data_IF_983868353456
#
_entry.id   IF_983868353456
#
_cell.length_a   1.000
_cell.length_b   1.000
_cell.length_c   1.000
_cell.angle_alpha   90.00
_cell.angle_beta   90.00
_cell.angle_gamma   90.00
#
_symmetry.space_group_name_H-M   'P 1'
#
loop_
_entity.id
_entity.type
_entity.pdbx_description
1 polymer ?
#
# COMPACT_ATOMS: atom_id res chain seq x y z
N UNK A 1 16.98 -3.64 46.36
CA UNK A 1 16.89 -2.62 46.46
C UNK A 1 17.64 -1.96 45.04
N UNK A 2 16.58 -1.31 45.09
CA UNK A 2 15.75 0.30 45.32
C UNK A 2 14.56 0.21 44.40
N UNK A 3 13.52 0.21 44.87
CA UNK A 3 11.94 0.56 44.26
C UNK A 3 12.52 1.74 43.90
N UNK A 4 11.74 2.19 43.22
CA UNK A 4 10.97 3.51 42.38
C UNK A 4 10.02 3.47 41.53
N UNK A 5 8.70 4.33 42.30
CA UNK A 5 7.79 3.81 41.93
C UNK A 5 7.45 5.57 41.48
N UNK A 6 6.79 5.88 40.49
CA UNK A 6 6.17 7.15 39.45
C UNK A 6 4.57 6.95 39.41
N UNK A 7 3.91 8.00 39.70
CA UNK A 7 2.59 7.90 39.97
C UNK A 7 2.31 9.57 39.93
N UNK A 8 0.89 9.10 38.91
CA UNK A 8 0.58 10.39 37.94
C UNK A 8 0.21 11.82 39.04
N UNK A 9 0.23 13.14 38.48
CA UNK A 9 0.18 14.14 39.76
C UNK A 9 -1.45 14.67 38.17
N UNK A 10 -2.21 15.05 38.98
CA UNK A 10 -3.65 16.54 38.52
C UNK A 10 -3.22 17.45 38.69
N UNK A 11 -2.84 18.47 37.72
CA UNK A 11 -4.15 19.74 37.60
C UNK A 11 -4.19 20.50 38.53
N UNK A 12 -4.13 21.92 38.68
CA UNK A 12 -5.23 23.14 38.50
C UNK A 12 -4.83 23.86 37.82
N UNK A 13 -6.11 24.81 37.65
CA UNK A 13 -6.43 26.35 37.00
C UNK A 13 -6.58 27.57 38.12
N UNK A 14 -6.34 28.81 38.47
CA UNK A 14 -6.78 29.50 37.28
C UNK A 14 -5.86 31.08 36.82
N UNK A 15 -6.17 32.33 37.49
CA UNK A 15 -7.19 33.15 37.39
C UNK A 15 -7.15 34.61 36.98
N UNK A 16 -7.85 35.32 35.85
CA UNK A 16 -8.13 36.36 35.34
C UNK A 16 -6.84 37.57 35.51
N UNK A 17 -7.13 38.76 35.22
CA UNK A 17 -8.27 39.65 34.65
C UNK A 17 -8.38 40.53 34.00
N UNK A 18 -9.53 41.50 32.91
CA UNK A 18 -9.61 42.33 32.46
C UNK A 18 -10.13 43.60 32.89
N UNK A 19 -9.71 44.88 32.46
CA UNK A 19 -10.90 45.66 31.72
C UNK A 19 -10.12 46.71 30.33
N UNK A 20 -10.15 47.22 29.50
CA UNK A 20 -12.04 47.65 29.12
C UNK A 20 -12.28 49.38 29.34
N UNK A 21 -12.05 49.61 27.44
CA UNK A 21 -12.62 51.08 27.19
C UNK A 21 -12.35 52.11 28.08
N UNK A 22 -11.97 53.38 27.10
CA UNK A 22 -13.26 54.57 26.96
C UNK A 22 -13.30 55.17 25.55
N UNK A 23 -14.59 55.67 25.27
CA UNK A 23 -14.77 56.73 24.10
C UNK A 23 -14.87 58.00 24.15
N UNK A 24 -14.32 59.14 23.69
CA UNK A 24 -15.23 60.02 22.99
C UNK A 24 -14.11 61.22 22.54
N UNK A 25 -15.19 62.40 21.77
CA UNK A 25 -14.40 63.00 21.20
C UNK A 25 -14.66 64.99 21.08
N UNK A 26 -13.84 65.77 20.44
CA UNK A 26 -13.83 66.52 20.11
C UNK A 26 -12.96 67.15 19.18
N UNK A 27 -12.89 67.74 17.57
CA UNK A 27 -13.56 68.46 17.26
C UNK A 27 -12.79 70.04 17.07
N UNK A 28 -12.54 70.49 15.95
CA UNK A 28 -12.91 71.79 15.49
C UNK A 28 -11.80 72.83 16.36
N UNK A 29 -11.22 74.01 15.69
CA UNK A 29 -11.16 74.41 14.37
C UNK A 29 -10.14 75.69 14.41
N UNK A 30 -10.01 76.14 12.38
CA UNK A 30 -9.06 76.55 11.76
C UNK A 30 -8.42 77.84 13.27
N UNK A 31 -7.10 78.39 12.86
CA UNK A 31 -7.26 79.65 11.60
C UNK A 31 -5.47 79.80 11.68
N UNK A 32 -5.00 80.61 10.79
CA UNK A 32 -4.09 81.76 10.24
C UNK A 32 -2.45 81.31 9.68
N UNK A 33 -2.33 82.12 9.08
CA UNK A 33 -1.05 82.48 8.79
C UNK A 33 0.18 81.40 8.36
N UNK A 34 0.78 81.18 7.05
CA UNK A 34 0.97 82.57 5.61
C UNK A 34 2.67 82.59 6.21
N UNK A 35 3.46 81.48 5.39
CA UNK A 35 4.49 81.88 4.61
C UNK A 35 5.95 82.43 5.20
N UNK A 36 6.96 82.37 4.32
CA UNK A 36 8.39 82.56 4.42
C UNK A 36 9.41 82.38 5.18
N UNK A 37 10.53 81.53 4.81
CA UNK A 37 11.82 81.40 5.63
C UNK A 37 12.17 79.98 5.44
N UNK A 38 13.50 79.88 5.24
CA UNK A 38 14.54 78.99 5.18
C UNK A 38 14.50 77.72 4.37
N UNK A 39 14.56 78.28 2.75
CA UNK A 39 15.80 77.34 2.26
C UNK A 39 17.01 77.70 2.34
N UNK A 40 18.01 76.75 2.56
CA UNK A 40 19.37 76.99 2.49
C UNK A 40 19.73 76.52 3.74
N UNK A 41 19.75 75.54 4.39
CA UNK A 41 20.81 75.04 5.40
C UNK A 41 20.80 73.07 5.19
N UNK A 42 21.08 72.90 3.91
CA UNK A 42 20.49 71.41 3.73
C UNK A 42 21.73 70.62 2.51
N UNK A 43 23.17 70.82 2.92
CA UNK A 43 24.44 70.50 1.99
C UNK A 43 24.99 69.86 3.06
N UNK A 44 25.64 69.13 3.00
CA UNK A 44 26.73 68.51 3.83
C UNK A 44 26.46 67.49 4.45
N UNK A 45 25.23 67.21 4.89
CA UNK A 45 25.12 65.36 5.78
C UNK A 45 24.74 64.10 5.05
N UNK A 46 24.65 64.55 3.66
CA UNK A 46 24.08 63.33 2.61
C UNK A 46 24.65 62.73 1.98
N UNK A 47 25.99 61.92 2.51
CA UNK A 47 26.72 60.80 1.63
C UNK A 47 26.95 60.42 2.61
N UNK A 48 26.63 59.28 3.40
CA UNK A 48 27.19 58.04 4.08
C UNK A 48 26.61 57.04 4.29
N UNK A 49 25.26 56.83 4.08
CA UNK A 49 24.16 55.89 4.24
C UNK A 49 23.85 55.22 3.67
N UNK A 50 23.96 55.08 2.14
CA UNK A 50 23.13 54.26 1.42
C UNK A 50 24.38 52.90 1.45
N UNK A 51 24.92 52.99 1.06
CA UNK A 51 25.95 51.92 1.37
C UNK A 51 25.98 50.34 1.65
N UNK A 52 26.01 50.76 2.75
CA UNK A 52 25.97 49.55 3.40
C UNK A 52 25.05 49.18 4.08
N UNK A 53 23.78 49.42 4.20
CA UNK A 53 22.15 48.58 4.05
C UNK A 53 22.13 47.92 2.05
N UNK A 54 22.88 48.66 1.79
CA UNK A 54 22.73 47.16 0.20
C UNK A 54 23.95 45.93 -0.05
N UNK A 55 24.90 46.07 1.03
CA UNK A 55 25.50 44.97 1.11
C UNK A 55 25.08 44.26 1.73
N UNK A 56 24.68 44.30 3.22
CA UNK A 56 24.12 43.16 4.52
C UNK A 56 22.87 42.76 3.83
N UNK A 57 21.77 43.22 3.02
CA UNK A 57 20.57 42.74 2.03
C UNK A 57 21.10 42.03 0.94
N UNK A 58 22.24 42.23 0.62
CA UNK A 58 22.49 41.18 -0.59
C UNK A 58 22.92 39.58 -0.19
N UNK A 59 23.94 39.81 1.18
CA UNK A 59 24.58 39.00 1.47
C UNK A 59 23.22 38.09 2.26
N UNK A 60 22.35 38.65 3.03
CA UNK A 60 21.00 38.06 3.57
C UNK A 60 20.52 37.36 2.26
N UNK A 61 20.27 37.91 0.71
CA UNK A 61 19.61 37.60 -0.03
C UNK A 61 20.42 35.99 -0.87
N UNK A 62 21.72 35.99 -0.38
CA UNK A 62 23.18 35.26 -1.27
C UNK A 62 22.56 33.92 -0.36
N UNK A 63 22.74 34.32 1.04
CA UNK A 63 22.88 32.86 2.30
C UNK A 63 21.34 32.21 1.64
N UNK A 64 20.50 32.63 1.54
CA UNK A 64 18.96 32.35 1.50
C UNK A 64 18.90 31.74 0.35
N UNK A 65 19.08 32.18 -0.98
CA UNK A 65 19.16 31.29 -2.39
C UNK A 65 20.47 30.29 -2.35
N UNK A 66 21.42 30.12 -1.77
CA UNK A 66 22.50 28.97 -1.07
C UNK A 66 21.54 28.25 -0.22
N UNK A 67 20.93 28.01 0.85
CA UNK A 67 19.98 27.75 1.54
C UNK A 67 18.80 26.57 0.42
N UNK A 68 18.55 27.15 -0.01
CA UNK A 68 17.08 27.17 -0.91
C UNK A 68 17.76 25.99 -2.19
N UNK A 69 19.19 26.34 -2.80
CA UNK A 69 20.11 25.30 -3.55
C UNK A 69 20.16 24.01 -2.15
N UNK A 70 20.74 24.31 -0.82
CA UNK A 70 21.48 22.97 -0.64
C UNK A 70 19.70 22.32 -0.15
N UNK A 71 18.99 22.69 0.48
CA UNK A 71 17.99 21.76 0.87
C UNK A 71 16.99 21.25 -0.47
N UNK A 72 17.63 21.56 -1.87
CA UNK A 72 16.72 21.13 -3.54
C UNK A 72 17.35 19.77 -3.69
N UNK A 73 18.76 20.08 -3.33
CA UNK A 73 20.19 18.70 -3.60
C UNK A 73 19.86 17.70 -2.61
N UNK A 74 19.29 17.91 -1.42
CA UNK A 74 19.09 17.01 -0.39
C UNK A 74 17.80 16.37 -0.61
N UNK A 75 16.80 17.31 -1.21
CA UNK A 75 15.66 16.53 -1.46
C UNK A 75 15.86 15.40 -2.69
N UNK A 76 16.35 15.61 -3.74
CA UNK A 76 16.77 15.17 -5.04
C UNK A 76 17.75 14.29 -4.43
N UNK A 77 18.66 13.94 -4.03
CA UNK A 77 19.18 13.05 -3.20
C UNK A 77 18.17 11.73 -2.49
N UNK A 78 17.37 12.03 -1.88
CA UNK A 78 16.54 11.42 -1.11
C UNK A 78 15.39 10.90 -1.88
N UNK A 79 15.22 11.91 -3.22
CA UNK A 79 14.58 10.99 -4.15
C UNK A 79 15.18 9.91 -4.94
N UNK A 80 16.42 9.94 -5.39
CA UNK A 80 17.17 9.35 -6.31
C UNK A 80 17.32 8.28 -5.33
N UNK A 81 17.45 7.90 -3.97
CA UNK A 81 17.62 7.20 -2.68
C UNK A 81 16.26 6.32 -3.57
N UNK A 82 15.23 6.72 -3.12
CA UNK A 82 13.63 5.99 -2.87
C UNK A 82 13.48 5.23 -4.14
N UNK A 83 14.08 6.17 -5.10
CA UNK A 83 14.12 4.93 -6.39
C UNK A 83 14.67 4.20 -6.95
N UNK A 84 15.78 4.10 -6.23
CA UNK A 84 16.82 2.88 -6.10
C UNK A 84 16.56 2.18 -5.00
N UNK A 85 15.91 2.09 -3.96
CA UNK A 85 15.19 1.47 -3.10
C UNK A 85 14.15 0.58 -3.94
N UNK A 86 12.94 1.18 -4.81
CA UNK A 86 11.82 0.80 -5.43
C UNK A 86 12.62 -0.20 -6.46
N UNK A 87 13.55 0.19 -7.46
CA UNK A 87 14.35 -0.65 -8.23
C UNK A 87 15.12 -2.06 -7.60
N UNK A 88 15.35 -2.01 -6.22
CA UNK A 88 15.88 -3.10 -5.08
C UNK A 88 15.07 -4.35 -4.78
N UNK A 89 13.53 -3.30 -4.65
CA UNK A 89 12.59 -4.54 -4.35
C UNK A 89 11.91 -4.94 -5.68
N UNK A 90 11.93 -4.83 -6.63
CA UNK A 90 11.43 -5.57 -7.97
C UNK A 90 11.76 -7.06 -7.48
N UNK A 91 11.33 -7.88 -8.13
CA UNK A 91 11.51 -9.59 -8.01
C UNK A 91 12.15 -9.61 -9.36
N UNK A 92 13.40 -10.53 -8.89
CA UNK A 92 14.08 -11.19 -9.78
C UNK A 92 13.96 -12.05 -10.59
N UNK A 93 14.85 -12.44 -11.51
CA UNK A 93 14.58 -13.62 -12.38
C UNK A 93 14.95 -14.96 -11.59
N UNK A 94 15.09 -14.66 -10.37
CA UNK A 94 15.90 -16.08 -9.47
C UNK A 94 14.48 -16.06 -8.44
N UNK A 95 13.57 -15.23 -8.35
CA UNK A 95 12.68 -14.77 -7.12
C UNK A 95 11.13 -15.35 -7.70
N UNK A 96 11.30 -15.00 -9.03
CA UNK A 96 10.32 -15.74 -9.60
C UNK A 96 9.67 -17.03 -10.21
N UNK A 97 9.27 -18.02 -9.70
CA UNK A 97 8.75 -18.86 -10.81
C UNK A 97 8.23 -19.02 -11.29
N UNK A 98 8.52 -19.32 -12.49
CA UNK A 98 7.63 -19.59 -14.07
C UNK A 98 7.40 -20.14 -14.11
N UNK A 99 8.03 -21.96 -13.62
CA UNK A 99 7.12 -22.92 -13.84
C UNK A 99 7.77 -23.88 -14.61
N UNK A 100 6.48 -24.70 -15.49
CA UNK A 100 7.12 -25.37 -16.48
C UNK A 100 6.52 -24.72 -18.13
N UNK A 101 7.08 -25.90 -19.12
CA UNK A 101 5.81 -25.80 -20.26
C UNK A 101 4.98 -26.41 -20.84
N UNK A 102 4.14 -26.42 -19.63
CA UNK A 102 3.28 -28.05 -19.87
C UNK A 102 1.81 -27.31 -20.30
N UNK A 103 0.89 -28.12 -20.87
CA UNK A 103 -0.26 -27.48 -21.26
C UNK A 103 -0.15 -27.57 -22.52
N UNK A 104 -1.11 -26.85 -23.24
CA UNK A 104 -1.43 -26.11 -24.90
C UNK A 104 -1.31 -25.22 -25.29
N UNK A 105 -1.15 -24.45 -24.57
CA UNK A 105 -0.43 -22.59 -25.52
C UNK A 105 1.30 -22.47 -24.60
N UNK A 106 1.54 -23.23 -23.39
CA UNK A 106 3.06 -23.23 -23.87
C UNK A 106 4.19 -22.88 -25.12
N UNK A 107 5.16 -22.31 -25.14
CA UNK A 107 5.91 -21.67 -25.98
C UNK A 107 4.92 -21.67 -27.43
N UNK A 108 3.92 -20.60 -27.38
CA UNK A 108 3.43 -20.18 -28.52
C UNK A 108 3.70 -18.74 -28.70
N UNK A 109 4.35 -18.27 -28.31
CA UNK A 109 4.83 -16.33 -27.81
C UNK A 109 4.47 -15.69 -27.37
N UNK A 110 3.40 -15.45 -27.04
CA UNK A 110 2.74 -15.14 -25.86
C UNK A 110 2.76 -15.45 -24.19
N UNK A 111 2.85 -14.76 -23.26
CA UNK A 111 2.46 -15.46 -22.02
C UNK A 111 1.30 -15.70 -21.13
N UNK A 112 0.89 -17.26 -21.39
CA UNK A 112 -0.32 -17.23 -20.79
C UNK A 112 0.12 -17.38 -19.06
N UNK A 113 0.37 -16.96 -18.43
CA UNK A 113 0.70 -17.00 -17.09
C UNK A 113 -0.13 -15.56 -16.64
N UNK A 114 -1.16 -15.59 -15.66
CA UNK A 114 -2.19 -14.73 -15.69
C UNK A 114 -1.62 -13.36 -14.68
N UNK A 115 0.09 -13.68 -13.62
CA UNK A 115 0.78 -12.61 -12.59
C UNK A 115 1.06 -11.61 -13.66
N UNK A 116 1.05 -11.87 -15.27
CA UNK A 116 2.09 -10.79 -15.74
C UNK A 116 1.33 -10.22 -16.85
N UNK A 117 0.81 -8.96 -17.18
CA UNK A 117 0.65 -8.19 -17.75
C UNK A 117 1.67 -7.69 -18.53
N UNK A 118 1.42 -7.36 -19.61
CA UNK A 118 1.78 -6.22 -21.09
C UNK A 118 1.98 -6.72 -22.51
N UNK A 119 2.71 -6.32 -23.21
CA UNK A 119 2.94 -6.79 -24.26
C UNK A 119 3.28 -8.27 -24.95
N UNK A 120 2.40 -9.33 -24.77
CA UNK A 120 2.10 -10.57 -24.72
C UNK A 120 1.92 -11.23 -23.47
N UNK A 121 1.49 -10.08 -22.27
CA UNK A 121 1.14 -10.44 -21.19
C UNK A 121 -0.56 -11.01 -21.60
N UNK A 122 -0.69 -11.92 -20.41
CA UNK A 122 -2.37 -11.72 -19.93
C UNK A 122 -2.93 -10.90 -19.17
N UNK A 123 -4.03 -10.90 -18.97
CA UNK A 123 -4.68 -10.38 -17.99
C UNK A 123 -5.70 -10.82 -16.83
N UNK A 124 -5.60 -10.98 -15.39
CA UNK A 124 -5.98 -11.36 -14.53
C UNK A 124 -7.81 -11.75 -14.58
N UNK A 125 -8.26 -11.82 -15.77
CA UNK A 125 -9.58 -11.88 -16.01
C UNK A 125 -9.09 -13.69 -16.52
N UNK A 126 -8.12 -13.91 -17.42
CA UNK A 126 -7.75 -15.79 -17.54
C UNK A 126 -7.69 -16.35 -16.58
N UNK A 127 -7.86 -17.51 -16.23
CA UNK A 127 -8.01 -18.93 -15.51
C UNK A 127 -6.19 -18.71 -14.88
N UNK A 128 -6.67 -19.34 -13.62
CA UNK A 128 -5.22 -19.54 -12.96
C UNK A 128 -4.62 -20.69 -13.45
N UNK A 129 -5.61 -21.62 -13.52
CA UNK A 129 -5.02 -23.16 -14.14
C UNK A 129 -3.45 -22.79 -15.61
N UNK A 130 -3.70 -21.92 -15.90
CA UNK A 130 -2.16 -21.51 -16.52
C UNK A 130 -1.13 -20.64 -15.87
N UNK A 131 -1.30 -20.50 -14.30
CA UNK A 131 -0.06 -20.10 -13.89
C UNK A 131 0.59 -21.01 -13.49
N UNK A 132 2.33 -20.77 -13.76
CA UNK A 132 3.64 -21.76 -13.74
C UNK A 132 3.61 -22.62 -15.33
N UNK A 133 2.59 -22.48 -16.04
CA UNK A 133 2.11 -23.04 -17.26
C UNK A 133 2.86 -22.46 -18.78
N UNK A 134 3.53 -21.83 -18.54
CA UNK A 134 4.42 -20.89 -20.00
C UNK A 134 6.02 -20.48 -19.74
N UNK A 135 6.64 -21.40 -18.80
CA UNK A 135 7.66 -20.75 -18.42
C UNK A 135 8.68 -19.99 -19.30
N UNK A 136 9.03 -20.58 -20.37
CA UNK A 136 10.05 -19.97 -21.46
C UNK A 136 9.54 -18.73 -22.14
N UNK A 137 8.38 -18.69 -22.52
CA UNK A 137 7.99 -16.95 -23.06
C UNK A 137 7.44 -16.63 -21.77
N UNK A 138 7.16 -16.62 -20.43
CA UNK A 138 7.02 -15.71 -19.77
C UNK A 138 8.45 -15.12 -19.39
N UNK A 139 9.34 -15.99 -19.14
CA UNK A 139 10.46 -15.64 -18.88
C UNK A 139 11.48 -14.91 -19.44
N UNK A 140 11.21 -15.18 -21.24
CA UNK A 140 11.97 -14.52 -22.00
C UNK A 140 11.24 -12.78 -22.07
N UNK A 141 9.69 -12.73 -22.32
CA UNK A 141 9.08 -11.42 -22.16
C UNK A 141 9.76 -11.14 -20.84
N UNK A 142 9.06 -11.18 -19.69
CA UNK A 142 9.67 -10.52 -18.69
C UNK A 142 11.38 -10.15 -18.48
N UNK A 143 12.11 -10.70 -18.73
CA UNK A 143 13.42 -10.46 -19.64
C UNK A 143 13.86 -9.26 -20.29
N UNK A 144 13.07 -9.62 -21.40
CA UNK A 144 12.83 -8.55 -22.44
C UNK A 144 11.98 -6.99 -22.09
N UNK A 145 11.66 -7.03 -20.76
CA UNK A 145 10.73 -5.60 -20.38
C UNK A 145 9.39 -5.57 -21.07
N UNK A 146 9.26 -6.47 -21.73
CA UNK A 146 7.40 -6.74 -22.60
C UNK A 146 6.49 -6.90 -21.70
N UNK A 147 6.89 -7.69 -20.51
CA UNK A 147 5.74 -7.90 -19.34
C UNK A 147 6.21 -7.59 -17.46
N UNK A 148 5.42 -7.91 -17.28
CA UNK A 148 6.05 -6.98 -15.80
C UNK A 148 4.89 -8.04 -15.12
N UNK A 149 4.89 -8.12 -13.63
CA UNK A 149 4.08 -9.06 -12.35
C UNK A 149 2.99 -7.79 -12.48
N UNK A 150 1.54 -8.44 -12.84
CA UNK A 150 0.87 -7.35 -12.39
C UNK A 150 -0.26 -7.94 -11.07
N UNK A 151 1.18 -7.74 -9.47
CA UNK A 151 0.93 -8.30 -8.48
C UNK A 151 -0.28 -7.86 -7.86
N UNK A 152 -0.37 -6.61 -8.23
CA UNK A 152 -2.43 -5.90 -7.51
C UNK A 152 -3.28 -6.63 -8.37
N UNK A 153 -3.37 -6.57 -9.63
CA UNK A 153 -4.96 -7.25 -9.89
C UNK A 153 -4.50 -8.78 -9.85
N UNK A 154 -3.88 -9.75 -9.84
CA UNK A 154 -3.64 -10.91 -9.30
C UNK A 154 -4.15 -11.34 -7.88
N UNK A 155 -3.63 -10.34 -7.03
CA UNK A 155 -3.97 -10.57 -5.55
C UNK A 155 -6.29 -10.34 -5.18
N UNK A 156 -6.13 -9.32 -6.03
CA UNK A 156 -7.19 -8.46 -5.68
C UNK A 156 -8.65 -9.62 -6.75
N UNK A 157 -7.78 -10.32 -8.10
CA UNK A 157 -8.70 -11.16 -8.45
C UNK A 157 -8.93 -12.56 -7.92
N UNK A 158 -7.78 -12.91 -6.61
CA UNK A 158 -7.76 -14.03 -6.12
C UNK A 158 -8.18 -14.14 -4.72
N UNK A 159 -8.89 -12.72 -4.60
CA UNK A 159 -9.52 -12.43 -3.31
C UNK A 159 -8.77 -12.67 -1.91
N UNK A 160 -7.36 -12.69 -2.12
CA UNK A 160 -6.45 -13.36 -0.92
C UNK A 160 -6.11 -12.30 0.38
N UNK A 161 -6.66 -11.95 1.34
CA UNK A 161 -6.18 -11.40 2.49
C UNK A 161 -5.09 -12.10 3.20
N UNK A 162 -4.02 -11.36 3.36
CA UNK A 162 -3.00 -11.67 3.54
C UNK A 162 -2.76 -10.73 4.83
N UNK A 163 -3.55 -10.11 5.58
CA UNK A 163 -2.94 -9.81 7.17
C UNK A 163 -2.03 -8.65 7.16
N UNK A 164 -1.56 -8.38 8.17
CA UNK A 164 -0.32 -7.48 8.79
C UNK A 164 1.04 -7.84 9.09
N UNK A 165 2.20 -7.30 8.71
CA UNK A 165 3.78 -7.65 9.18
C UNK A 165 3.70 -7.42 10.77
N UNK A 166 2.83 -7.89 11.30
CA UNK A 166 2.96 -8.50 12.71
C UNK A 166 3.87 -10.12 13.42
N UNK A 167 4.10 -9.96 14.24
CA UNK A 167 5.06 -11.49 15.07
C UNK A 167 6.45 -11.22 15.13
N UNK A 168 6.68 -12.42 15.25
CA UNK A 168 8.43 -12.18 15.92
C UNK A 168 9.54 -12.59 14.79
N UNK A 169 8.40 -13.15 13.54
CA UNK A 169 9.36 -13.50 12.50
C UNK A 169 8.86 -12.77 10.91
N UNK A 170 7.77 -11.65 11.40
CA UNK A 170 7.42 -11.21 10.39
C UNK A 170 8.90 -10.31 9.63
N UNK A 171 8.64 -10.59 8.05
CA UNK A 171 9.60 -9.98 7.43
C UNK A 171 11.56 -11.20 7.41
N UNK A 172 10.91 -11.94 7.67
CA UNK A 172 12.33 -12.69 7.64
C UNK A 172 12.54 -13.45 6.51
N UNK A 173 12.10 -13.00 5.33
CA UNK A 173 12.12 -14.09 4.11
C UNK A 173 11.50 -15.06 3.57
N UNK A 174 10.77 -15.67 4.72
CA UNK A 174 10.10 -17.13 4.57
C UNK A 174 8.61 -16.28 4.79
N UNK A 175 7.66 -17.17 4.47
CA UNK A 175 6.33 -17.09 4.56
C UNK A 175 5.67 -17.32 5.69
N UNK A 176 5.18 -16.75 6.88
CA UNK A 176 4.91 -17.52 8.12
C UNK A 176 3.98 -18.18 8.27
N UNK A 177 2.65 -17.26 7.59
CA UNK A 177 1.14 -17.46 7.81
C UNK A 177 1.19 -19.23 7.25
N UNK A 178 -0.04 -20.01 8.14
CA UNK A 178 -0.21 -21.03 8.35
C UNK A 178 -1.09 -21.70 7.11
N UNK A 179 -1.70 -20.82 6.64
CA UNK A 179 -2.66 -20.85 5.46
C UNK A 179 -2.10 -21.06 4.39
N UNK A 180 -0.84 -20.72 4.29
CA UNK A 180 0.63 -21.41 2.88
C UNK A 180 0.95 -22.31 2.78
N UNK A 181 0.98 -23.00 2.09
CA UNK A 181 2.50 -24.30 1.87
C UNK A 181 3.28 -23.88 0.64
N UNK A 182 4.23 -24.55 0.80
CA UNK A 182 5.59 -24.10 -0.34
C UNK A 182 6.76 -23.98 -0.32
N UNK A 183 7.55 -23.46 -0.82
CA UNK A 183 9.14 -23.18 -1.07
C UNK A 183 9.41 -22.13 -0.21
N UNK A 184 9.24 -22.11 1.07
CA UNK A 184 9.54 -21.13 2.01
C UNK A 184 8.14 -21.14 2.27
N UNK A 185 7.27 -21.51 2.64
CA UNK A 185 5.73 -21.59 3.10
C UNK A 185 5.53 -22.18 4.51
N UNK A 186 5.21 -21.78 5.56
CA UNK A 186 5.55 -22.35 6.81
C UNK A 186 4.22 -22.80 7.55
N UNK A 187 3.45 -23.37 6.65
CA UNK A 187 2.12 -24.03 6.76
C UNK A 187 2.58 -25.41 8.20
N UNK A 188 3.48 -25.37 8.41
CA UNK A 188 4.23 -26.60 9.24
C UNK A 188 4.16 -26.15 10.75
N UNK A 189 4.07 -24.69 10.26
CA UNK A 189 3.46 -24.48 12.51
C UNK A 189 2.61 -24.96 13.05
N UNK A 190 2.40 -25.70 14.03
CA UNK A 190 1.46 -26.26 14.90
C UNK A 190 0.86 -25.15 15.30
N UNK A 191 0.28 -24.41 15.23
CA UNK A 191 -0.27 -22.99 15.59
C UNK A 191 -0.70 -22.06 14.98
N UNK A 192 -1.96 -21.74 15.01
CA UNK A 192 -3.13 -20.90 14.18
C UNK A 192 -2.15 -19.09 14.80
N UNK A 193 -1.49 -19.03 15.47
CA UNK A 193 -1.12 -17.80 16.12
C UNK A 193 -0.35 -17.26 14.56
N UNK A 194 0.17 -17.78 14.23
CA UNK A 194 0.90 -17.13 12.64
C UNK A 194 -0.45 -16.60 11.34
N UNK A 195 -1.44 -16.82 11.45
CA UNK A 195 -2.77 -16.73 10.77
C UNK A 195 -2.41 -15.05 10.62
N UNK A 196 -2.90 -14.29 9.42
CA UNK A 196 -3.06 -13.04 9.19
C UNK A 196 -1.80 -12.41 9.17
N UNK A 197 -0.47 -13.03 8.94
CA UNK A 197 0.68 -12.38 9.77
C UNK A 197 1.68 -12.43 8.55
N UNK A 198 3.23 -11.71 8.51
CA UNK A 198 3.62 -11.81 8.10
C UNK A 198 3.70 -11.65 6.43
N UNK A 199 2.20 -10.82 6.44
CA UNK A 199 1.81 -10.07 4.74
C UNK A 199 2.56 -9.65 3.65
N UNK A 200 3.83 -9.28 3.59
CA UNK A 200 4.62 -8.75 3.05
C UNK A 200 5.36 -10.06 2.38
N UNK A 201 5.60 -10.36 2.99
CA UNK A 201 6.51 -11.93 2.54
C UNK A 201 5.99 -13.17 1.91
N UNK A 202 4.62 -13.35 2.58
CA UNK A 202 3.51 -14.49 2.29
C UNK A 202 2.84 -13.94 0.86
N UNK A 203 2.67 -12.60 0.41
CA UNK A 203 2.44 -11.56 -0.71
C UNK A 203 3.48 -11.80 -1.63
N UNK A 204 4.89 -11.62 -1.27
CA UNK A 204 6.17 -11.63 -2.14
C UNK A 204 6.35 -13.32 -3.09
N UNK A 205 5.94 -14.50 -2.01
CA UNK A 205 5.97 -15.57 -2.42
C UNK A 205 4.89 -16.07 -3.18
N UNK A 206 3.91 -15.77 -2.99
CA UNK A 206 2.36 -15.68 -3.09
C UNK A 206 2.28 -15.81 -4.81
N UNK A 207 2.75 -14.63 -5.27
CA UNK A 207 2.71 -13.61 -6.51
C UNK A 207 4.07 -14.37 -6.95
N UNK A 208 5.03 -14.71 -6.50
CA UNK A 208 6.45 -15.49 -7.43
C UNK A 208 5.70 -17.25 -7.73
N UNK A 209 4.86 -17.44 -7.35
CA UNK A 209 4.26 -18.74 -7.26
C UNK A 209 4.61 -19.70 -6.80
N UNK A 210 5.83 -19.15 -5.50
CA UNK A 210 6.18 -20.22 -4.65
C UNK A 210 6.00 -20.60 -3.56
N UNK A 211 4.53 -19.85 -2.97
CA UNK A 211 3.24 -20.75 -2.26
C UNK A 211 2.58 -20.76 -2.75
N UNK A 212 1.30 -21.37 -2.50
CA UNK A 212 -0.24 -21.27 -2.80
C UNK A 212 -0.76 -21.33 -1.27
N UNK A 213 -1.97 -20.97 -1.33
CA UNK A 213 -3.23 -21.50 0.05
C UNK A 213 -3.09 -22.63 -0.28
N UNK A 214 -3.29 -23.14 1.08
CA UNK A 214 -3.79 -24.75 1.90
C UNK A 214 -5.83 -24.48 1.59
N UNK A 215 -6.17 -24.92 0.97
CA UNK A 215 -7.74 -24.89 0.87
C UNK A 215 -8.13 -25.27 1.81
N UNK A 216 -7.64 -26.48 2.81
CA UNK A 216 -8.54 -26.72 4.39
C UNK A 216 -8.42 -25.50 5.62
N UNK A 217 -6.79 -25.51 5.58
CA UNK A 217 -6.47 -24.33 6.13
C UNK A 217 -6.71 -23.08 5.89
N UNK A 218 -6.84 -22.23 4.84
CA UNK A 218 -7.58 -21.13 4.32
C UNK A 218 -8.91 -21.50 5.10
N UNK A 219 -9.42 -22.37 4.52
CA UNK A 219 -10.82 -22.62 4.78
C UNK A 219 -11.87 -22.49 6.63
N UNK A 220 -10.58 -23.16 6.89
CA UNK A 220 -10.68 -23.37 8.80
C UNK A 220 -10.32 -22.07 9.15
N UNK A 221 -9.59 -21.23 8.55
CA UNK A 221 -8.61 -19.91 8.91
C UNK A 221 -10.33 -18.69 8.72
N UNK A 222 -10.72 -19.01 7.95
CA UNK A 222 -11.89 -18.24 7.17
C UNK A 222 -13.16 -18.48 8.01
N UNK A 223 -13.20 -19.36 9.04
CA UNK A 223 -14.21 -20.56 9.44
C UNK A 223 -15.42 -20.63 8.65
N UNK A 224 -15.03 -21.80 7.32
CA UNK A 224 -16.11 -21.73 6.24
C UNK A 224 -16.24 -23.17 6.21
N UNK A 225 -17.70 -23.42 6.45
CA UNK A 225 -18.29 -24.56 6.52
C UNK A 225 -19.07 -24.64 5.15
N UNK A 226 -18.39 -25.34 4.45
CA UNK A 226 -18.88 -25.68 2.74
C UNK A 226 -20.11 -27.27 2.60
N UNK A 227 -20.13 -27.82 4.01
CA UNK A 227 -20.68 -29.10 4.18
C UNK A 227 -20.40 -30.32 3.48
N UNK A 228 -21.12 -31.03 2.57
CA UNK A 228 -20.67 -31.96 1.58
C UNK A 228 -21.76 -31.73 0.26
N UNK A 229 -21.43 -33.07 -0.57
CA UNK A 229 -21.92 -32.75 -2.27
C UNK A 229 -23.05 -33.87 -1.86
N UNK A 230 -23.98 -33.22 -1.17
CA UNK A 230 -25.38 -33.72 -1.11
C UNK A 230 -26.38 -32.58 -2.25
N UNK A 231 -26.83 -33.48 -3.61
CA UNK A 231 -27.77 -32.33 -3.91
C UNK A 231 -28.17 -33.01 -5.52
N UNK A 232 -29.26 -32.62 -6.03
CA UNK A 232 -29.30 -32.69 -7.61
C UNK A 232 -28.18 -32.29 -8.55
N UNK A 233 -27.64 -31.28 -8.09
CA UNK A 233 -26.75 -30.03 -8.46
C UNK A 233 -25.52 -30.31 -8.08
N UNK A 234 -25.58 -30.83 -6.96
CA UNK A 234 -23.85 -30.61 -6.62
C UNK A 234 -22.59 -31.66 -7.62
N UNK A 235 -21.40 -30.98 -7.81
CA UNK A 235 -20.52 -30.84 -8.38
C UNK A 235 -20.62 -30.75 -10.07
N UNK A 236 -22.10 -30.12 -10.61
CA UNK A 236 -21.61 -29.02 -11.58
C UNK A 236 -21.06 -28.14 -12.03
N UNK A 237 -20.28 -27.63 -11.23
CA UNK A 237 -18.89 -26.28 -11.68
C UNK A 237 -19.41 -25.22 -10.98
N UNK A 238 -20.40 -25.05 -11.33
CA UNK A 238 -21.30 -23.94 -10.41
C UNK A 238 -21.23 -24.06 -8.69
N UNK A 239 -21.74 -23.08 -8.07
CA UNK A 239 -21.81 -22.94 -6.64
C UNK A 239 -23.12 -22.95 -6.37
N UNK A 240 -23.86 -24.34 -5.56
CA UNK A 240 -25.11 -23.55 -5.43
C UNK A 240 -25.67 -23.38 -3.89
N UNK A 241 -24.88 -23.36 -3.10
CA UNK A 241 -24.89 -22.50 -2.30
C UNK A 241 -25.23 -21.16 -1.91
N UNK A 242 -26.41 -20.49 -1.56
CA UNK A 242 -26.80 -19.38 -1.69
C UNK A 242 -26.26 -18.67 -0.38
N UNK A 243 -25.31 -19.09 0.53
CA UNK A 243 -24.61 -18.21 1.29
C UNK A 243 -23.34 -17.13 0.43
N UNK A 244 -23.16 -18.36 -0.31
CA UNK A 244 -21.91 -17.46 -1.57
C UNK A 244 -22.39 -16.60 -2.50
N UNK A 245 -21.87 -15.45 -2.39
CA UNK A 245 -22.14 -14.68 -3.67
C UNK A 245 -20.69 -14.19 -5.10
N UNK A 246 -20.82 -14.17 -6.00
CA UNK A 246 -19.98 -14.08 -7.20
C UNK A 246 -19.54 -15.30 -8.48
N UNK A 247 -19.25 -14.54 -9.18
CA UNK A 247 -19.01 -15.55 -10.52
C UNK A 247 -18.96 -17.04 -10.33
N UNK A 248 -19.89 -17.13 -10.62
CA UNK A 248 -20.43 -18.54 -10.85
C UNK A 248 -21.34 -18.86 -8.91
N UNK A 249 -21.74 -18.17 -8.07
CA UNK A 249 -22.31 -18.20 -6.85
C UNK A 249 -23.42 -17.78 -7.16
N UNK A 250 -24.37 -18.81 -6.30
CA UNK A 250 -25.76 -18.91 -6.52
C UNK A 250 -26.33 -18.23 -5.23
N UNK A 251 -25.67 -17.08 -4.51
CA UNK A 251 -26.16 -15.97 -3.76
C UNK A 251 -27.52 -15.17 -4.27
N UNK A 252 -27.64 -15.25 -5.59
CA UNK A 252 -28.69 -14.37 -6.50
C UNK A 252 -30.36 -15.55 -6.48
N UNK A 253 -30.10 -16.24 -5.82
CA UNK A 253 -31.53 -17.44 -5.62
C UNK A 253 -31.65 -17.72 -4.05
N UNK A 254 -33.55 -16.77 -4.25
CA UNK A 254 -34.10 -16.99 -2.63
C UNK A 254 -34.57 -18.45 -2.21
N UNK A 255 -33.70 -19.13 -2.74
CA UNK A 255 -33.82 -20.70 -2.06
C UNK A 255 -32.99 -21.71 -1.40
N UNK A 256 -32.92 -21.65 0.14
CA UNK A 256 -31.96 -22.28 1.05
C UNK A 256 -31.96 -23.77 0.75
N UNK A 257 -32.74 -24.44 0.03
CA UNK A 257 -32.41 -25.92 -0.23
C UNK A 257 -31.52 -26.64 -0.81
N UNK A 258 -30.45 -25.92 -1.63
CA UNK A 258 -29.02 -26.23 -1.64
C UNK A 258 -28.16 -25.86 -0.75
N UNK A 259 -27.99 -24.92 0.25
CA UNK A 259 -27.01 -24.65 1.72
C UNK A 259 -26.37 -26.42 2.18
N UNK A 260 -25.39 -25.92 2.11
CA UNK A 260 -23.87 -26.87 2.59
C UNK A 260 -23.92 -28.58 1.51
N UNK A 261 -24.89 -28.14 0.43
CA UNK A 261 -25.09 -29.37 -0.83
C UNK A 261 -23.84 -29.81 -1.81
N UNK A 262 -23.38 -28.51 -1.86
CA UNK A 262 -22.31 -28.57 -3.04
C UNK A 262 -20.66 -28.02 -2.66
N UNK A 263 -20.43 -28.67 -1.50
CA UNK A 263 -18.99 -28.71 -1.06
C UNK A 263 -17.74 -28.33 -1.65
N UNK A 264 -18.09 -29.44 -2.78
CA UNK A 264 -16.98 -29.56 -3.60
C UNK A 264 -16.23 -28.00 -4.59
N UNK A 265 -17.58 -27.61 -5.26
CA UNK A 265 -17.18 -26.66 -5.89
C UNK A 265 -17.57 -25.51 -5.44
N UNK A 266 -18.21 -25.09 -4.17
CA UNK A 266 -18.23 -23.80 -3.69
C UNK A 266 -16.79 -23.86 -2.94
N UNK A 267 -15.81 -24.72 -2.69
CA UNK A 267 -14.59 -25.10 -2.22
C UNK A 267 -13.64 -24.78 -3.20
N UNK A 268 -14.28 -25.05 -4.39
CA UNK A 268 -12.99 -24.79 -5.44
C UNK A 268 -12.86 -23.28 -6.27
N UNK A 269 -14.23 -22.75 -6.45
CA UNK A 269 -14.79 -21.36 -6.55
C UNK A 269 -14.38 -20.23 -5.49
N UNK A 270 -14.47 -20.51 -4.34
CA UNK A 270 -14.43 -19.80 -2.91
C UNK A 270 -12.37 -19.98 -3.12
N UNK A 271 -11.70 -20.25 -2.70
CA UNK A 271 -10.10 -20.50 -3.29
C UNK A 271 -9.24 -19.90 -4.62
N UNK A 272 -10.57 -19.99 -5.50
CA UNK A 272 -10.04 -19.30 -7.07
C UNK A 272 -10.39 -17.73 -6.97
N UNK A 273 -10.94 -16.98 -5.61
CA UNK A 273 -11.42 -15.93 -5.87
C UNK A 273 -12.86 -15.74 -6.40
N UNK A 274 -13.02 -16.68 -6.65
CA UNK A 274 -14.72 -16.10 -7.52
C UNK A 274 -15.73 -15.91 -6.96
N UNK A 275 -15.88 -16.24 -6.16
CA UNK A 275 -16.84 -16.67 -4.68
C UNK A 275 -16.55 -16.14 -3.35
N UNK A 276 -17.17 -15.37 -2.55
CA UNK A 276 -17.41 -15.16 -1.23
C UNK A 276 -18.82 -15.05 -0.54
N UNK A 277 -18.37 -15.39 1.40
CA UNK A 277 -19.67 -15.35 2.13
C UNK A 277 -20.21 -13.72 1.82
N UNK A 278 -21.49 -13.72 2.57
CA UNK A 278 -22.43 -12.46 2.16
C UNK A 278 -22.44 -11.72 3.32
#
# INVERSE_FOLDING_TARGET
>A
MTTIVVLPWRGCLVLSVVPVHVRRSAAMSCLRYVAQGFIVAVLLAGLAAPALAQSERKEEAGDAARAAEEERAVEAERSAEAEQAAEAERPTETDIDFGDDSGRYANDGECDDIRFEGDRGRTASDSSAYITRDATDCRNLFLAGRISLDAESYVAAAGVDFGDDSGDYANDGDCDDTRFEGDRGRGALDDDSHIMRDATDCRNLFLAGRISLDAEAYAAAAGVDFGDDSGDYANDGDCDDTRFEGDRGSGALDDDSHIMGDATDCRNLFLAGKIWLR
#
